data_IF_841849416034
#
_entry.id   IF_841849416034
#
_cell.length_a   1.000
_cell.length_b   1.000
_cell.length_c   1.000
_cell.angle_alpha   90.00
_cell.angle_beta   90.00
_cell.angle_gamma   90.00
#
_symmetry.space_group_name_H-M   'P 1'
#
loop_
_entity.id
_entity.type
_entity.pdbx_description
1 polymer ?
#
# COMPACT_ATOMS: atom_id res chain seq x y z
N UNK A 1 11.27 0.55 -23.48
CA UNK A 1 11.84 0.78 -22.42
C UNK A 1 11.07 0.07 -21.38
N UNK A 2 11.26 -0.87 -20.07
CA UNK A 2 11.11 -0.56 -18.73
C UNK A 2 10.85 0.27 -18.43
N UNK A 3 9.63 1.38 -17.89
CA UNK A 3 9.50 1.90 -17.05
C UNK A 3 9.88 1.61 -15.61
N UNK A 4 11.26 2.35 -15.12
CA UNK A 4 11.64 2.16 -13.64
C UNK A 4 10.64 2.47 -12.49
N UNK A 5 10.22 1.60 -11.41
CA UNK A 5 9.81 2.41 -10.63
C UNK A 5 9.91 3.80 -10.36
N UNK A 6 8.84 4.57 -9.90
CA UNK A 6 9.40 6.34 -9.64
C UNK A 6 9.06 5.96 -7.61
N UNK A 7 10.07 6.67 -7.50
CA UNK A 7 10.34 6.68 -5.94
C UNK A 7 9.78 7.81 -5.34
N UNK A 8 8.84 7.85 -4.15
CA UNK A 8 8.62 9.02 -3.99
C UNK A 8 8.89 9.21 -2.27
N UNK A 9 9.15 10.57 -2.17
CA UNK A 9 10.00 10.58 -0.61
C UNK A 9 8.98 10.12 0.08
N UNK A 10 9.40 10.07 1.84
CA UNK A 10 8.80 9.92 2.70
C UNK A 10 7.71 10.49 3.26
N UNK A 11 6.43 10.75 3.64
CA UNK A 11 5.58 11.58 4.00
C UNK A 11 6.05 12.22 5.19
N UNK A 12 5.48 13.91 5.10
CA UNK A 12 6.05 14.60 6.24
C UNK A 12 4.51 14.81 7.48
N UNK A 13 4.19 13.50 6.65
CA UNK A 13 2.53 13.77 7.50
C UNK A 13 3.11 12.65 8.88
N UNK A 14 2.16 12.50 10.24
CA UNK A 14 2.49 12.18 11.67
C UNK A 14 1.75 11.18 11.92
N UNK A 15 1.46 10.12 12.86
CA UNK A 15 0.51 9.14 13.49
C UNK A 15 -0.57 9.99 14.01
N UNK A 16 -0.83 11.40 13.73
CA UNK A 16 -1.09 11.98 14.74
C UNK A 16 -1.97 13.44 13.70
N UNK A 17 -1.78 13.29 12.23
CA UNK A 17 -2.04 14.31 11.15
C UNK A 17 -2.96 13.78 10.64
N UNK A 18 -4.44 14.85 10.78
CA UNK A 18 -5.40 14.42 10.09
C UNK A 18 -5.88 14.60 9.10
N UNK A 19 -5.03 14.77 8.01
CA UNK A 19 -4.70 14.59 6.84
C UNK A 19 -3.42 14.58 6.42
N UNK A 20 -2.70 13.49 4.79
CA UNK A 20 -1.19 13.85 4.60
C UNK A 20 -1.62 13.13 3.63
N UNK A 21 -0.41 12.78 2.91
CA UNK A 21 0.03 12.56 1.71
C UNK A 21 1.13 11.36 1.47
N UNK A 22 0.37 10.19 1.09
CA UNK A 22 1.55 9.12 1.56
C UNK A 22 1.81 8.22 0.46
N UNK A 23 2.99 7.77 0.20
CA UNK A 23 3.53 7.02 -0.90
C UNK A 23 2.77 5.54 -1.11
N UNK A 24 2.45 4.67 -2.32
CA UNK A 24 1.99 3.46 -2.23
C UNK A 24 2.75 2.72 -3.06
N UNK A 25 2.47 1.48 -3.35
CA UNK A 25 3.17 0.58 -4.14
C UNK A 25 1.58 -0.47 -4.62
N UNK A 26 1.60 -1.34 -5.54
CA UNK A 26 0.59 -1.70 -6.10
C UNK A 26 1.46 -2.65 -7.19
N UNK A 27 0.80 -4.11 -6.93
CA UNK A 27 1.56 -5.01 -7.94
C UNK A 27 0.29 -5.96 -7.99
N UNK A 28 -0.03 -6.35 -9.43
CA UNK A 28 -1.89 -7.24 -8.99
C UNK A 28 -1.03 -8.56 -9.48
N UNK A 29 0.09 -8.83 -8.98
CA UNK A 29 0.25 -10.76 -9.06
C UNK A 29 -0.42 -11.65 -8.22
N UNK A 30 -1.64 -11.25 -8.20
CA UNK A 30 -2.86 -12.31 -7.61
C UNK A 30 -4.23 -12.02 -7.61
N UNK A 31 -4.52 -10.71 -8.35
CA UNK A 31 -5.77 -10.27 -8.09
C UNK A 31 -6.29 -10.13 -9.73
N UNK A 32 -6.55 -11.30 -10.09
CA UNK A 32 -7.22 -11.51 -11.37
C UNK A 32 -6.91 -10.54 -12.80
N UNK A 33 -6.62 -10.54 -13.58
CA UNK A 33 -6.34 -10.52 -15.16
C UNK A 33 -6.98 -9.19 -15.60
N UNK A 34 -8.08 -8.53 -14.88
CA UNK A 34 -8.90 -7.38 -15.60
C UNK A 34 -8.63 -5.89 -13.87
N UNK A 35 -7.64 -6.42 -13.48
CA UNK A 35 -7.32 -4.79 -12.75
C UNK A 35 -6.70 -4.15 -13.08
N UNK A 36 -6.86 -2.77 -13.87
CA UNK A 36 -6.43 -1.95 -13.69
C UNK A 36 -6.27 -1.16 -12.77
N UNK A 37 -4.36 -0.41 -13.10
CA UNK A 37 -4.51 -0.10 -11.74
C UNK A 37 -5.44 1.14 -11.02
N UNK A 38 -5.37 1.61 -10.07
CA UNK A 38 -6.67 2.99 -9.64
C UNK A 38 -6.06 4.09 -10.53
N UNK A 39 -7.45 4.97 -10.72
CA UNK A 39 -7.17 6.12 -11.49
C UNK A 39 -6.96 6.95 -10.30
N UNK A 40 -6.46 7.80 -11.04
CA UNK A 40 -6.30 9.31 -10.03
C UNK A 40 -7.46 10.15 -9.56
N UNK A 41 -7.97 10.35 -8.54
CA UNK A 41 -9.23 10.66 -8.00
C UNK A 41 -10.10 9.34 -7.13
N UNK A 42 -9.44 7.99 -7.55
CA UNK A 42 -10.17 6.85 -7.21
C UNK A 42 -10.19 6.75 -5.12
N UNK A 43 -11.29 7.00 -4.60
CA UNK A 43 -11.61 6.46 -3.48
C UNK A 43 -11.34 5.17 -3.10
N UNK A 44 -10.20 4.95 -1.72
CA UNK A 44 -10.34 3.79 -0.95
C UNK A 44 -10.08 3.88 0.48
N UNK A 45 -10.47 2.97 0.78
CA UNK A 45 -9.90 2.35 2.49
C UNK A 45 -8.88 1.81 2.53
N UNK A 46 -8.77 1.78 3.95
CA UNK A 46 -7.30 1.26 4.32
C UNK A 46 -7.85 0.20 5.64
N UNK A 47 -7.04 -0.92 5.65
CA UNK A 47 -7.53 -2.21 6.41
C UNK A 47 -5.90 -2.67 6.96
N UNK A 48 -5.52 -3.19 8.06
CA UNK A 48 -4.87 -3.75 9.00
C UNK A 48 -4.62 -5.02 8.04
N UNK A 49 -3.73 -5.57 7.74
CA UNK A 49 -3.75 -6.96 7.25
C UNK A 49 -2.85 -7.64 7.48
N UNK A 50 -2.59 -8.88 7.59
CA UNK A 50 -1.76 -10.04 7.75
C UNK A 50 -0.69 -9.53 6.83
N UNK A 51 0.42 -9.10 6.92
CA UNK A 51 1.80 -9.19 5.78
C UNK A 51 1.47 -10.95 5.21
N UNK A 52 1.55 -10.90 3.65
CA UNK A 52 1.64 -12.31 3.14
C UNK A 52 3.11 -12.22 3.67
N UNK A 53 3.65 -13.93 4.17
CA UNK A 53 5.32 -14.24 4.20
C UNK A 53 5.79 -13.41 2.75
N UNK A 54 5.70 -12.87 1.74
CA UNK A 54 6.50 -12.62 1.04
C UNK A 54 7.82 -12.31 0.67
N UNK A 55 8.89 -13.29 0.53
CA UNK A 55 10.23 -12.44 0.64
C UNK A 55 10.79 -12.31 2.10
N UNK A 56 11.16 -13.74 2.44
CA UNK A 56 11.89 -14.73 3.61
C UNK A 56 13.03 -15.83 2.71
N UNK A 57 13.60 -14.60 1.13
CA UNK A 57 14.92 -15.32 0.82
C UNK A 57 16.07 -14.68 1.76
N UNK A 58 16.43 -16.08 2.86
CA UNK A 58 17.48 -16.00 3.11
C UNK A 58 17.71 -15.13 3.39
N UNK A 59 17.62 -14.02 4.14
CA UNK A 59 18.65 -13.47 4.92
C UNK A 59 19.26 -14.40 6.17
N UNK A 60 20.23 -14.76 6.39
CA UNK A 60 21.27 -15.58 7.15
C UNK A 60 21.01 -16.11 8.05
N UNK A 61 21.21 -17.34 8.32
CA UNK A 61 20.70 -18.07 9.56
C UNK A 61 21.46 -17.07 10.72
N UNK A 62 20.08 -16.39 11.49
CA UNK A 62 19.67 -15.56 12.63
C UNK A 62 18.71 -16.29 12.91
N UNK A 63 18.65 -17.00 14.46
CA UNK A 63 17.04 -17.35 14.24
C UNK A 63 15.93 -16.57 14.46
N UNK A 64 15.37 -16.82 13.07
CA UNK A 64 13.97 -15.48 13.26
C UNK A 64 13.30 -16.70 14.73
N UNK A 65 13.11 -15.54 15.67
CA UNK A 65 12.04 -16.01 16.51
C UNK A 65 10.97 -16.17 15.89
N UNK A 66 10.22 -17.76 16.47
CA UNK A 66 9.08 -18.00 16.97
C UNK A 66 8.23 -16.71 16.71
N UNK A 67 8.03 -15.50 15.42
CA UNK A 67 7.82 -14.08 15.74
C UNK A 67 6.01 -14.09 15.40
N UNK A 68 5.73 -13.14 15.52
CA UNK A 68 4.42 -12.82 15.42
C UNK A 68 4.35 -12.15 14.15
N UNK A 69 2.91 -12.40 13.66
CA UNK A 69 2.56 -11.85 12.48
C UNK A 69 2.82 -10.69 12.54
N UNK A 70 3.76 -10.27 11.34
CA UNK A 70 3.84 -8.47 11.05
C UNK A 70 2.57 -8.16 9.98
N UNK A 71 1.91 -6.97 10.70
CA UNK A 71 0.84 -6.48 10.04
C UNK A 71 1.31 -5.07 9.40
N UNK A 72 0.51 -5.21 8.22
CA UNK A 72 0.84 -3.60 7.30
C UNK A 72 -0.75 -3.69 7.07
N UNK A 73 -0.35 -2.37 6.62
CA UNK A 73 -2.13 -1.33 5.43
C UNK A 73 -2.13 -1.49 4.51
N UNK A 74 -3.15 -2.05 4.29
CA UNK A 74 -3.64 -2.70 3.27
C UNK A 74 -4.60 -1.50 2.44
N UNK A 75 -4.25 -1.44 1.10
CA UNK A 75 -4.86 -0.50 0.25
C UNK A 75 -6.20 -1.18 -0.24
N UNK A 76 -7.30 -0.80 -0.33
CA UNK A 76 -8.90 -2.03 -0.23
C UNK A 76 -9.71 -0.56 -1.40
N UNK A 77 -10.76 -1.16 -2.22
CA UNK A 77 -11.98 -0.55 -3.14
C UNK A 77 -12.89 -0.31 -1.80
N UNK A 78 -12.99 1.52 -1.86
CA UNK A 78 -14.00 2.15 -0.66
C UNK A 78 -15.52 1.28 -1.54
N UNK A 79 -15.87 0.45 -2.38
CA UNK A 79 -17.41 0.07 -3.05
C UNK A 79 -17.06 -1.39 -1.44
N UNK A 80 -18.88 -2.25 -1.64
CA UNK A 80 -18.66 -3.35 -0.81
C UNK A 80 -17.89 -4.37 -0.72
N UNK A 81 -17.84 -4.79 -2.03
CA UNK A 81 -16.74 -6.23 -2.32
C UNK A 81 -15.57 -5.59 -2.58
N UNK A 82 -14.77 -4.22 -2.08
CA UNK A 82 -14.23 -4.14 -1.42
C UNK A 82 -11.96 -4.95 -1.61
N UNK A 83 -12.44 -4.75 -2.64
CA UNK A 83 -10.46 -5.57 -3.37
C UNK A 83 -9.52 -4.93 -3.27
N UNK A 84 -8.83 -5.76 -2.79
CA UNK A 84 -7.79 -5.61 -2.74
C UNK A 84 -6.95 -4.84 -3.61
N UNK A 85 -6.32 -3.57 -3.55
CA UNK A 85 -5.71 -2.59 -4.24
C UNK A 85 -3.91 -2.47 -4.11
N UNK A 86 -3.88 -2.99 -2.93
CA UNK A 86 -1.80 -2.75 -2.87
C UNK A 86 -1.89 -2.51 -1.28
N UNK A 87 -0.23 -2.12 -1.09
CA UNK A 87 0.28 -2.03 0.50
C UNK A 87 0.54 -0.31 0.38
N UNK A 88 0.51 0.46 1.19
CA UNK A 88 1.74 1.51 1.53
C UNK A 88 2.84 1.14 2.03
N UNK A 89 3.60 1.85 1.72
CA UNK A 89 5.10 1.98 1.61
C UNK A 89 5.34 1.70 3.46
N UNK A 90 6.65 1.12 4.01
CA UNK A 90 7.10 0.62 4.62
C UNK A 90 7.15 1.82 5.55
N UNK A 91 7.96 2.92 4.75
CA UNK A 91 8.19 4.07 5.53
C UNK A 91 7.22 4.83 6.16
N UNK A 92 5.83 4.94 5.10
CA UNK A 92 4.67 5.59 5.43
C UNK A 92 3.72 5.31 6.31
N UNK A 93 3.92 3.76 6.16
CA UNK A 93 2.65 3.04 7.35
C UNK A 93 2.72 3.53 8.51
N UNK A 94 3.60 4.10 9.28
CA UNK A 94 3.24 4.23 10.59
C UNK A 94 2.17 5.15 10.97
N UNK A 95 2.31 6.56 9.77
CA UNK A 95 0.95 7.62 9.35
C UNK A 95 0.00 6.71 9.92
N UNK A 96 -0.84 5.58 9.09
CA UNK A 96 -1.93 5.18 9.42
C UNK A 96 -2.10 3.87 10.29
N UNK A 97 -0.86 3.73 10.71
CA UNK A 97 -1.12 2.45 12.08
C UNK A 97 -1.97 2.46 13.23
N UNK A 98 -2.02 3.63 14.04
CA UNK A 98 -2.20 4.31 15.35
C UNK A 98 -3.94 4.18 15.53
N UNK A 99 -4.26 5.14 13.37
CA UNK A 99 -5.93 4.94 13.63
C UNK A 99 -6.39 3.81 13.36
N UNK A 100 -6.34 3.20 12.70
CA UNK A 100 -6.56 1.75 12.62
C UNK A 100 -6.71 0.85 13.37
N UNK A 101 -5.46 0.31 14.18
CA UNK A 101 -5.54 0.29 15.12
C UNK A 101 -6.38 0.57 16.73
N UNK A 102 -7.18 2.11 16.59
CA UNK A 102 -8.62 2.46 17.32
C UNK A 102 -9.73 1.95 16.65
N UNK A 103 -9.51 1.52 15.38
CA UNK A 103 -10.94 1.59 14.54
C UNK A 103 -11.53 2.76 14.06
N UNK A 104 -10.51 3.73 14.06
CA UNK A 104 -11.09 4.90 13.38
C UNK A 104 -11.53 5.03 11.70
N UNK A 105 -12.45 5.49 11.30
CA UNK A 105 -12.48 5.17 9.67
C UNK A 105 -12.11 6.73 8.91
N UNK A 106 -11.48 6.17 8.24
CA UNK A 106 -10.97 7.42 7.34
C UNK A 106 -10.48 7.28 5.77
N UNK A 107 -10.91 7.82 5.03
CA UNK A 107 -11.24 8.05 3.42
C UNK A 107 -9.32 8.07 2.94
N UNK A 108 -9.20 7.49 1.91
CA UNK A 108 -8.00 8.12 1.41
C UNK A 108 -8.58 8.14 -0.30
N UNK A 109 -7.82 9.09 -1.54
CA UNK A 109 -7.80 9.39 -2.72
C UNK A 109 -6.33 9.35 -3.00
N UNK A 110 -6.54 8.37 -4.68
CA UNK A 110 -5.15 8.91 -5.05
C UNK A 110 -4.83 9.87 -6.38
N UNK A 111 -3.71 10.92 -5.86
CA UNK A 111 -3.75 11.68 -6.23
C UNK A 111 -2.87 11.46 -7.80
N UNK A 112 -1.81 11.03 -7.43
CA UNK A 112 -0.91 10.51 -8.73
C UNK A 112 -0.82 9.00 -8.02
N UNK A 113 -1.04 8.43 -9.88
CA UNK A 113 -0.34 7.01 -10.18
C UNK A 113 0.48 6.59 -11.45
N UNK A 114 1.91 6.44 -11.27
CA UNK A 114 2.46 5.85 -12.10
C UNK A 114 2.88 4.50 -12.42
N UNK A 115 2.65 3.87 -13.67
CA UNK A 115 2.72 2.80 -13.76
C UNK A 115 3.77 2.07 -13.79
N UNK A 116 4.74 1.20 -14.02
CA UNK A 116 6.05 0.81 -14.47
C UNK A 116 6.09 -0.48 -14.56
N UNK A 117 6.65 -1.12 -14.91
CA UNK A 117 7.18 -2.38 -15.43
C UNK A 117 7.90 -2.40 -17.21
N UNK A 118 8.23 -3.92 -17.51
CA UNK A 118 7.97 -5.17 -16.58
C UNK A 118 9.11 -5.20 -15.87
N UNK A 119 8.58 -6.03 -14.75
CA UNK A 119 9.80 -6.82 -13.89
C UNK A 119 10.78 -7.63 -14.57
N UNK A 120 11.52 -7.78 -14.09
CA UNK A 120 12.75 -8.95 -15.06
C UNK A 120 12.03 -10.28 -14.65
N UNK A 121 11.38 -10.33 -13.36
CA UNK A 121 10.81 -11.52 -13.41
C UNK A 121 9.80 -12.48 -13.77
N UNK A 122 9.53 -11.81 -14.76
CA UNK A 122 7.70 -11.86 -15.40
C UNK A 122 6.52 -11.31 -14.28
N UNK A 123 6.42 -10.15 -14.68
CA UNK A 123 4.64 -9.25 -13.95
C UNK A 123 4.32 -8.76 -14.79
N UNK A 124 2.79 -8.79 -14.60
CA UNK A 124 2.06 -7.50 -15.04
C UNK A 124 2.90 -5.82 -14.61
N UNK A 125 2.37 -5.22 -15.41
CA UNK A 125 2.34 -3.59 -14.84
C UNK A 125 2.21 -3.61 -13.41
N UNK A 126 3.19 -2.79 -12.61
CA UNK A 126 3.31 -2.03 -11.16
C UNK A 126 2.86 -0.87 -11.18
N UNK A 127 2.39 -0.29 -10.16
CA UNK A 127 2.13 1.02 -9.95
C UNK A 127 2.63 1.76 -8.78
N UNK A 128 3.44 2.77 -8.65
CA UNK A 128 3.59 3.55 -7.60
C UNK A 128 3.14 4.99 -7.80
N UNK A 129 2.87 5.50 -6.58
CA UNK A 129 1.82 6.52 -6.59
C UNK A 129 1.64 7.50 -5.34
N UNK A 130 0.87 8.96 -5.16
CA UNK A 130 0.38 9.42 -4.11
C UNK A 130 -0.73 9.17 -3.53
N UNK A 131 -1.12 8.90 -2.53
CA UNK A 131 -2.29 8.97 -1.97
C UNK A 131 -2.65 9.88 -0.86
N UNK A 132 -3.74 10.66 -1.12
CA UNK A 132 -3.97 11.95 -0.12
C UNK A 132 -4.99 11.21 1.24
N UNK A 133 -5.00 11.18 2.15
CA UNK A 133 -5.83 10.75 3.31
C UNK A 133 -6.34 11.95 3.88
N UNK A 134 -7.75 11.34 4.45
CA UNK A 134 -8.32 12.55 5.32
C UNK A 134 -9.17 11.83 6.39
N UNK A 135 -9.32 12.61 7.65
CA UNK A 135 -9.85 12.16 8.62
C UNK A 135 -11.33 12.48 8.41
N UNK A 136 -12.70 11.71 8.12
CA UNK A 136 -14.02 12.40 8.82
C UNK A 136 -14.15 12.38 10.17
N UNK A 137 -14.43 13.45 10.37
CA UNK A 137 -15.00 14.21 12.04
C UNK A 137 -16.30 12.68 12.18
#
# INVERSE_FOLDING_TARGET
MPKSMRRFPPSTATEESVSGTISFVYCPRNVSPVNKFPANGAKIRFELREVPARGRQRQGRGRAARGQPSFGIAIVDYEPDGRFRGWVSEADKHVLLRRLENKEKFVGYFTLVCPFGPWDQGGEVCASGLLTFETTE
#
